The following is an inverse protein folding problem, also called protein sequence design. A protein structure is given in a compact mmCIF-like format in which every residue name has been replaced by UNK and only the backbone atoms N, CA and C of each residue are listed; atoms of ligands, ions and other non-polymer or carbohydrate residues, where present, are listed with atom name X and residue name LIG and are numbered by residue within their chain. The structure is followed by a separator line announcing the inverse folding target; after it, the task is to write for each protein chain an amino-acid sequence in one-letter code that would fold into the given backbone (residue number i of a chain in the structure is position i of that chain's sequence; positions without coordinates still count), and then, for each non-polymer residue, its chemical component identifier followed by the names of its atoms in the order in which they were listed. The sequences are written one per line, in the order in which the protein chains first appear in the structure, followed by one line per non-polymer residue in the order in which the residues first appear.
data_IF_332014339461
#
_entry.id   IF_332014339461
#
_cell.length_a   1.000
_cell.length_b   1.000
_cell.length_c   1.000
_cell.angle_alpha   90.00
_cell.angle_beta   90.00
_cell.angle_gamma   90.00
#
_symmetry.space_group_name_H-M   'P 1'
#
loop_
_entity.id
_entity.type
_entity.pdbx_description
1 polymer ?
#
# COMPACT_ATOMS: atom_id res chain seq x y z
N UNK A 1 78.17 18.47 23.26
CA UNK A 1 77.31 18.36 21.47
C UNK A 1 76.47 17.45 21.38
N UNK A 2 75.34 17.77 22.36
CA UNK A 2 74.10 16.30 21.44
C UNK A 2 73.18 17.15 20.97
N UNK A 3 72.54 16.99 19.62
CA UNK A 3 71.91 18.00 19.33
C UNK A 3 70.62 16.28 19.69
N UNK A 4 69.00 16.51 20.67
CA UNK A 4 67.96 16.16 20.00
C UNK A 4 66.88 16.80 19.43
N UNK A 5 66.54 16.32 18.10
CA UNK A 5 65.75 16.45 17.15
C UNK A 5 64.07 15.86 17.97
N UNK A 6 63.23 16.61 18.00
CA UNK A 6 61.65 17.24 18.43
C UNK A 6 61.55 16.06 17.07
N UNK A 7 60.68 15.18 17.29
CA UNK A 7 59.80 14.86 16.01
C UNK A 7 58.44 15.06 16.67
N UNK A 8 57.64 16.06 15.87
CA UNK A 8 56.03 16.56 16.24
C UNK A 8 55.54 15.58 15.19
N UNK A 9 54.48 14.86 16.42
CA UNK A 9 54.04 13.80 15.93
C UNK A 9 52.44 13.94 15.16
N UNK A 10 52.48 14.85 14.28
CA UNK A 10 51.15 14.95 13.05
C UNK A 10 50.01 14.04 13.42
N UNK A 11 49.17 14.15 14.62
CA UNK A 11 47.75 13.12 14.06
C UNK A 11 46.85 13.56 13.36
N UNK A 12 46.84 12.85 12.46
CA UNK A 12 46.05 12.60 11.60
C UNK A 12 44.42 12.57 11.74
N UNK A 13 43.65 13.16 12.25
CA UNK A 13 42.41 12.76 12.89
C UNK A 13 41.58 12.52 11.63
N UNK A 14 40.99 11.03 11.26
CA UNK A 14 40.60 10.11 10.24
C UNK A 14 39.30 10.94 10.40
N UNK A 15 38.84 11.67 9.57
CA UNK A 15 37.55 11.93 9.15
C UNK A 15 36.51 10.66 8.69
N UNK A 16 36.43 9.67 9.66
CA UNK A 16 35.26 8.74 8.94
C UNK A 16 33.90 9.05 8.62
N UNK A 17 33.87 9.33 6.95
CA UNK A 17 32.65 9.42 6.15
C UNK A 17 31.76 8.03 6.40
N UNK A 18 30.73 8.05 7.41
CA UNK A 18 29.85 7.29 7.06
C UNK A 18 29.38 7.17 6.33
N UNK A 19 29.56 6.40 4.96
CA UNK A 19 28.66 6.13 4.06
C UNK A 19 27.83 5.37 4.34
N UNK A 20 26.41 6.08 4.15
CA UNK A 20 25.02 5.81 4.59
C UNK A 20 25.25 5.07 3.42
N UNK A 21 25.07 3.22 3.33
CA UNK A 21 24.50 2.64 2.67
C UNK A 21 23.25 2.57 2.37
N UNK A 22 22.36 3.62 1.35
CA UNK A 22 21.16 3.58 1.38
C UNK A 22 20.69 2.49 0.30
N UNK A 23 20.11 1.74 1.13
CA UNK A 23 19.39 0.14 0.67
C UNK A 23 18.43 0.76 -0.50
N UNK A 24 18.79 0.22 -2.05
CA UNK A 24 17.58 0.51 -2.90
C UNK A 24 16.52 -0.14 -2.24
N UNK A 25 15.20 0.23 -2.35
CA UNK A 25 14.30 -0.25 -2.01
C UNK A 25 13.94 -0.74 -3.42
N UNK A 26 13.70 -1.71 -3.88
CA UNK A 26 13.26 -2.21 -4.74
C UNK A 26 11.66 -2.84 -4.20
N UNK A 27 10.90 -2.66 -5.59
CA UNK A 27 9.01 -2.16 -4.35
C UNK A 27 8.64 -3.94 -5.85
N UNK A 28 7.86 -4.53 -5.47
CA UNK A 28 7.30 -5.04 -6.06
C UNK A 28 6.12 -5.29 -5.67
N UNK A 29 5.03 -5.69 -7.16
CA UNK A 29 3.56 -5.41 -6.93
C UNK A 29 3.34 -6.44 -7.12
N UNK A 30 2.86 -7.46 -7.07
CA UNK A 30 2.53 -9.22 -7.06
C UNK A 30 1.33 -9.76 -6.80
N UNK A 31 0.20 -9.66 -7.65
CA UNK A 31 -1.28 -10.02 -7.31
C UNK A 31 -0.87 -11.71 -7.12
N UNK A 32 0.16 -12.33 -7.51
CA UNK A 32 -0.14 -13.73 -6.76
C UNK A 32 0.10 -14.17 -5.73
N UNK A 33 0.75 -13.30 -4.65
CA UNK A 33 0.89 -12.74 -2.77
C UNK A 33 -0.17 -12.09 -2.28
N UNK A 34 -1.18 -11.46 -3.25
CA UNK A 34 -2.49 -10.92 -2.52
C UNK A 34 -3.70 -11.84 -2.72
N UNK A 35 -4.76 -11.58 -1.98
CA UNK A 35 -5.78 -12.29 -1.79
C UNK A 35 -6.91 -11.56 -2.90
N UNK A 36 -7.81 -12.09 -3.50
CA UNK A 36 -8.48 -11.91 -4.53
C UNK A 36 -10.17 -10.89 -3.68
N UNK A 37 -9.76 -9.57 -4.18
CA UNK A 37 -11.04 -8.47 -3.59
C UNK A 37 -10.10 -7.41 -3.10
N UNK A 38 -8.94 -7.71 -2.65
CA UNK A 38 -8.04 -6.80 -2.20
C UNK A 38 -7.88 -5.67 -3.21
N UNK A 39 -7.59 -4.25 -2.56
CA UNK A 39 -7.80 -2.70 -2.62
C UNK A 39 -6.51 -2.82 -2.96
N UNK A 40 -5.35 -2.55 -4.58
CA UNK A 40 -4.21 -2.02 -5.01
C UNK A 40 -4.04 -0.45 -5.35
N UNK A 41 -3.70 0.31 -4.48
CA UNK A 41 -3.41 1.81 -5.25
C UNK A 41 -5.18 2.41 -5.36
N UNK A 42 -5.53 3.48 -6.16
CA UNK A 42 -7.12 4.42 -6.35
C UNK A 42 -7.93 3.97 -7.37
N UNK A 43 -8.93 2.94 -7.15
CA UNK A 43 -9.73 2.25 -8.28
C UNK A 43 -9.17 0.62 -8.46
N UNK A 44 -8.62 -0.02 -7.85
CA UNK A 44 -7.81 -0.65 -8.13
C UNK A 44 -8.11 -2.43 -7.66
N UNK A 45 -8.44 -3.39 -8.00
CA UNK A 45 -8.40 -4.55 -7.49
C UNK A 45 -7.99 -5.85 -7.72
N UNK A 46 -7.66 -6.59 -7.13
CA UNK A 46 -6.98 -8.22 -7.39
C UNK A 46 -8.47 -8.94 -7.89
N UNK A 47 -8.10 -9.75 -8.81
CA UNK A 47 -8.68 -10.53 -9.93
C UNK A 47 -7.92 -11.93 -9.86
N UNK A 48 -8.72 -13.10 -10.40
CA UNK A 48 -8.20 -14.15 -10.87
C UNK A 48 -9.18 -14.64 -12.02
N UNK A 49 -8.37 -15.73 -13.14
CA UNK A 49 -8.75 -16.10 -13.73
C UNK A 49 -8.79 -17.76 -14.12
N UNK A 50 -9.10 -18.23 -14.63
CA UNK A 50 -8.31 -19.77 -14.87
C UNK A 50 -8.24 -19.92 -16.58
N UNK A 51 -6.12 -19.87 -16.52
CA UNK A 51 -5.53 -20.62 -18.02
C UNK A 51 -6.42 -20.77 -19.14
N UNK A 52 -5.71 -20.90 -20.39
CA UNK A 52 -6.50 -21.06 -21.75
C UNK A 52 -8.03 -20.85 -21.66
N UNK A 53 -8.73 -19.62 -21.35
CA UNK A 53 -9.75 -19.96 -21.21
C UNK A 53 -11.02 -20.86 -20.56
N UNK A 54 -10.81 -21.62 -19.70
CA UNK A 54 -11.25 -22.92 -18.95
C UNK A 54 -12.28 -22.16 -18.09
N UNK A 55 -13.37 -22.27 -17.69
CA UNK A 55 -14.09 -21.50 -16.97
C UNK A 55 -13.81 -21.71 -15.69
N UNK A 56 -13.53 -23.32 -15.34
CA UNK A 56 -13.23 -23.41 -13.41
C UNK A 56 -12.01 -24.29 -13.99
N UNK A 57 -10.90 -24.39 -12.77
CA UNK A 57 -9.92 -24.45 -12.25
C UNK A 57 -9.27 -24.51 -10.84
N UNK A 58 -8.67 -25.51 -10.68
CA UNK A 58 -8.23 -25.14 -9.18
C UNK A 58 -7.68 -23.71 -8.76
N UNK A 59 -8.10 -23.64 -7.22
CA UNK A 59 -8.04 -22.38 -6.79
C UNK A 59 -6.22 -22.21 -7.24
N UNK A 60 -5.50 -23.25 -6.61
CA UNK A 60 -4.26 -22.85 -7.24
C UNK A 60 -3.25 -22.47 -8.75
N UNK A 61 -4.21 -22.93 -9.41
CA UNK A 61 -4.13 -22.78 -11.07
C UNK A 61 -5.00 -21.29 -11.42
N UNK A 62 -5.35 -20.72 -10.54
CA UNK A 62 -6.23 -19.00 -11.34
C UNK A 62 -4.95 -18.30 -11.04
N UNK A 63 -4.74 -17.50 -12.61
CA UNK A 63 -3.95 -16.51 -12.77
C UNK A 63 -4.46 -15.21 -12.19
N UNK A 64 -3.86 -14.66 -10.72
CA UNK A 64 -4.17 -13.90 -10.14
C UNK A 64 -3.38 -12.04 -11.01
N UNK A 65 -4.17 -11.04 -11.28
CA UNK A 65 -3.65 -9.95 -11.58
C UNK A 65 -4.59 -8.88 -10.65
N UNK A 66 -4.18 -7.37 -11.08
CA UNK A 66 -4.72 -6.45 -10.55
C UNK A 66 -5.40 -5.33 -12.25
N UNK A 67 -6.54 -5.06 -11.87
CA UNK A 67 -7.16 -4.54 -12.75
C UNK A 67 -7.87 -2.95 -12.73
N UNK A 68 -8.93 -2.51 -13.04
CA UNK A 68 -9.87 -1.06 -12.27
C UNK A 68 -10.69 -2.33 -12.21
N UNK A 69 -11.90 -1.47 -10.96
CA UNK A 69 -12.85 -1.35 -10.76
C UNK A 69 -13.77 -1.32 -11.41
N UNK A 70 -14.77 -1.92 -11.79
CA UNK A 70 -15.79 -1.91 -12.94
C UNK A 70 -16.38 -0.26 -13.17
N UNK A 71 -16.26 0.20 -14.20
CA UNK A 71 -16.75 2.12 -14.33
C UNK A 71 -16.46 2.76 -13.90
N UNK A 72 -14.49 2.57 -13.38
CA UNK A 72 -13.39 3.44 -12.64
C UNK A 72 -12.41 3.35 -13.81
N UNK A 73 -11.30 3.85 -13.69
CA UNK A 73 -9.87 4.30 -13.97
C UNK A 73 -9.16 3.94 -12.82
N UNK A 74 -8.69 3.23 -12.94
CA UNK A 74 -7.14 3.05 -11.69
C UNK A 74 -5.69 3.48 -12.00
N UNK A 75 -5.13 3.63 -11.09
CA UNK A 75 -3.83 3.79 -10.94
C UNK A 75 -2.78 3.35 -9.59
N UNK A 76 -1.85 2.74 -9.96
CA UNK A 76 -0.82 2.57 -9.05
C UNK A 76 0.59 3.61 -9.19
N UNK A 77 0.58 4.26 -7.29
CA UNK A 77 1.67 5.27 -7.08
C UNK A 77 2.61 4.66 -6.29
N UNK A 78 3.79 5.43 -6.38
CA UNK A 78 4.90 4.78 -5.90
C UNK A 78 5.70 6.30 -5.28
N UNK A 79 5.36 6.14 -4.03
CA UNK A 79 6.65 7.20 -3.28
C UNK A 79 8.40 6.60 -3.22
N UNK A 80 9.02 7.91 -4.14
CA UNK A 80 10.23 6.94 -4.20
C UNK A 80 11.18 8.42 -4.35
N UNK A 81 12.31 8.00 -4.30
CA UNK A 81 13.43 8.94 -4.55
C UNK A 81 14.62 8.60 -5.87
N UNK A 82 14.57 8.96 -7.10
CA UNK A 82 15.06 8.70 -8.31
C UNK A 82 15.79 9.87 -8.55
N UNK A 83 17.30 9.81 -8.51
CA UNK A 83 18.02 10.42 -9.19
C UNK A 83 18.68 10.15 -10.82
N UNK A 84 19.47 8.91 -11.04
CA UNK A 84 20.16 8.85 -12.06
C UNK A 84 19.41 7.32 -12.93
N UNK A 85 19.96 6.33 -11.81
CA UNK A 85 19.59 5.15 -12.21
C UNK A 85 18.37 4.45 -11.66
N UNK A 86 17.53 3.62 -12.65
CA UNK A 86 16.16 3.07 -12.13
C UNK A 86 15.77 2.11 -13.06
N UNK A 87 14.81 1.07 -12.62
CA UNK A 87 14.34 0.47 -13.59
C UNK A 87 12.83 -0.26 -13.37
N UNK A 88 12.01 0.09 -14.39
CA UNK A 88 10.50 -0.09 -13.84
C UNK A 88 10.33 -1.03 -14.88
N UNK A 89 9.76 -2.71 -13.89
CA UNK A 89 9.30 -3.36 -15.44
C UNK A 89 7.54 -3.29 -14.77
N UNK A 90 6.77 -3.60 -15.96
CA UNK A 90 5.18 -3.64 -15.73
C UNK A 90 5.27 -5.03 -16.79
N UNK A 91 4.94 -5.86 -16.56
CA UNK A 91 4.18 -7.09 -17.00
C UNK A 91 2.89 -7.11 -16.86
N UNK A 92 1.68 -6.80 -18.09
CA UNK A 92 0.23 -6.94 -18.48
C UNK A 92 0.26 -6.96 -19.49
N UNK A 93 -0.80 -7.12 -19.68
CA UNK A 93 -2.12 -7.14 -20.93
C UNK A 93 -3.08 -6.25 -20.41
N UNK A 94 -2.69 -5.36 -22.22
CA UNK A 94 -3.81 -4.14 -21.88
C UNK A 94 -5.18 -4.49 -22.91
N UNK A 95 -6.09 -4.86 -22.34
CA UNK A 95 -7.52 -4.66 -23.37
C UNK A 95 -7.93 -4.11 -24.54
N UNK A 96 -7.63 -2.64 -24.03
CA UNK A 96 -8.22 -1.81 -25.59
C UNK A 96 -7.32 -1.14 -25.58
N UNK A 97 -6.41 -1.08 -26.69
CA UNK A 97 -5.40 -0.13 -27.13
C UNK A 97 -5.84 1.18 -27.63
N UNK A 98 -6.85 1.80 -27.46
CA UNK A 98 -7.78 2.66 -27.74
C UNK A 98 -7.89 3.71 -26.31
N UNK A 99 -7.33 2.67 -25.26
CA UNK A 99 -7.23 3.92 -23.97
C UNK A 99 -6.22 4.37 -23.60
N UNK A 100 -5.32 5.27 -23.06
CA UNK A 100 -4.11 5.77 -23.11
C UNK A 100 -3.47 5.39 -21.83
N UNK A 101 -3.07 4.46 -21.57
CA UNK A 101 -2.44 3.75 -20.39
C UNK A 101 -1.21 4.97 -20.08
N UNK A 102 -0.26 5.42 -19.14
CA UNK A 102 0.52 6.48 -18.84
C UNK A 102 1.13 5.86 -17.80
N UNK A 103 2.50 6.28 -17.86
CA UNK A 103 3.44 6.03 -16.59
C UNK A 103 3.92 7.52 -16.45
N UNK A 104 4.07 8.12 -15.32
CA UNK A 104 4.29 8.76 -15.40
C UNK A 104 5.42 9.53 -14.29
N UNK A 105 6.27 10.36 -13.91
CA UNK A 105 7.39 10.82 -12.91
C UNK A 105 7.11 11.65 -12.77
N UNK A 106 6.56 12.10 -11.58
CA UNK A 106 6.96 13.80 -10.91
C UNK A 106 8.06 14.07 -9.88
N UNK A 107 8.14 14.92 -10.03
CA UNK A 107 9.76 15.74 -9.36
C UNK A 107 8.82 16.54 -7.80
N UNK A 108 9.61 16.84 -6.94
CA UNK A 108 9.46 17.61 -5.82
C UNK A 108 8.43 18.58 -6.05
N UNK A 109 8.88 19.46 -6.96
CA UNK A 109 7.50 21.04 -6.94
C UNK A 109 6.88 20.89 -7.95
N UNK A 110 5.60 21.47 -7.98
CA UNK A 110 4.23 21.25 -8.43
C UNK A 110 4.17 21.50 -10.03
N UNK A 111 5.09 21.83 -10.05
CA UNK A 111 5.58 21.27 -12.01
C UNK A 111 4.94 19.74 -12.19
N UNK A 112 3.90 19.96 -12.78
CA UNK A 112 3.30 18.71 -13.65
C UNK A 112 3.79 18.26 -14.48
N UNK A 113 5.07 18.93 -15.06
CA UNK A 113 5.67 18.16 -16.11
C UNK A 113 5.92 16.96 -15.78
N UNK A 114 5.38 15.71 -16.10
CA UNK A 114 5.72 14.24 -15.91
C UNK A 114 6.51 14.24 -17.08
N UNK A 115 7.82 13.63 -16.92
CA UNK A 115 8.54 13.77 -17.63
C UNK A 115 8.46 12.56 -18.79
N UNK A 116 7.61 11.51 -18.80
CA UNK A 116 7.49 10.37 -19.24
C UNK A 116 5.90 10.38 -19.54
N UNK A 117 5.39 9.95 -20.49
CA UNK A 117 4.27 9.10 -21.07
C UNK A 117 4.74 8.34 -22.03
N UNK A 118 4.25 6.83 -21.96
CA UNK A 118 4.17 6.04 -22.61
C UNK A 118 2.26 5.76 -22.96
N UNK A 119 2.46 6.27 -23.68
CA UNK A 119 1.16 6.22 -24.77
C UNK A 119 1.35 5.10 -25.70
N UNK A 120 0.17 4.12 -25.29
CA UNK A 120 -0.44 2.98 -26.57
C UNK A 120 -1.42 3.52 -27.05
N UNK A 121 -1.57 4.13 -28.49
CA UNK A 121 -2.42 5.15 -28.94
C UNK A 121 -2.28 5.05 -30.50
N UNK A 122 -3.34 4.69 -31.12
CA UNK A 122 -3.49 5.42 -32.55
C UNK A 122 -4.35 6.20 -32.55
N UNK A 123 -3.42 7.51 -32.99
CA UNK A 123 -4.38 9.19 -33.63
C UNK A 123 -4.15 10.09 -32.31
N UNK A 124 -3.63 11.17 -32.97
CA UNK A 124 -3.46 12.73 -32.44
C UNK A 124 -3.67 13.15 -31.03
N UNK A 125 -2.86 13.98 -30.33
CA UNK A 125 -2.86 15.08 -29.60
C UNK A 125 -1.73 15.33 -28.83
N UNK A 126 -1.63 16.57 -28.62
CA UNK A 126 -0.07 17.05 -27.85
C UNK A 126 -0.16 17.09 -27.01
N UNK A 127 1.16 16.96 -25.75
CA UNK A 127 1.42 17.81 -24.51
C UNK A 127 2.15 16.62 -23.08
N UNK A 128 3.16 16.05 -23.66
CA UNK A 128 4.09 14.90 -22.81
C UNK A 128 4.59 14.28 -23.90
N UNK A 129 5.62 13.75 -23.55
CA UNK A 129 6.89 12.73 -24.27
C UNK A 129 5.56 11.30 -24.79
N UNK A 130 5.33 11.45 -26.18
CA UNK A 130 4.91 10.84 -26.37
C UNK A 130 5.88 9.57 -27.25
N UNK A 131 5.64 8.02 -27.20
CA UNK A 131 5.67 7.13 -28.01
C UNK A 131 4.60 7.01 -29.01
N UNK A 132 4.37 8.23 -29.94
CA UNK A 132 3.18 8.53 -30.81
C UNK A 132 3.21 7.47 -32.17
N UNK A 133 3.98 6.74 -32.54
CA UNK A 133 3.60 5.38 -33.32
C UNK A 133 4.88 4.89 -33.65
N UNK A 134 4.42 3.81 -32.82
CA UNK A 134 5.46 2.35 -32.80
C UNK A 134 5.66 2.28 -34.41
N UNK A 135 7.20 1.80 -34.45
CA UNK A 135 7.04 1.27 -35.67
C UNK A 135 6.82 -0.28 -35.96
N UNK A 136 6.06 0.25 -36.83
CA UNK A 136 5.14 -1.43 -37.22
C UNK A 136 5.72 -1.90 -38.41
N UNK A 137 5.92 -3.11 -38.29
CA UNK A 137 7.05 -3.79 -39.00
C UNK A 137 5.71 -3.81 -40.97
N UNK A 138 5.96 -4.33 -41.84
CA UNK A 138 5.27 -4.21 -43.36
C UNK A 138 3.81 -5.00 -42.98
N UNK A 139 3.90 -5.86 -42.06
CA UNK A 139 2.00 -6.37 -41.50
C UNK A 139 1.85 -5.62 -40.82
N UNK A 140 2.17 -4.38 -40.77
CA UNK A 140 1.36 -3.36 -39.76
C UNK A 140 1.05 -3.52 -38.06
N UNK A 141 2.20 -4.77 -38.15
CA UNK A 141 2.44 -5.48 -36.18
C UNK A 141 3.20 -4.46 -35.58
N UNK A 142 3.23 -4.01 -33.99
CA UNK A 142 4.19 -2.99 -33.10
C UNK A 142 5.20 -4.28 -33.30
N UNK A 143 6.22 -3.42 -33.41
CA UNK A 143 7.59 -4.56 -33.17
C UNK A 143 7.77 -4.72 -31.27
N UNK A 144 8.42 -6.06 -31.14
CA UNK A 144 8.19 -5.93 -29.83
C UNK A 144 7.25 -6.60 -28.72
N UNK A 145 5.74 -6.58 -29.52
CA UNK A 145 4.46 -7.00 -29.00
C UNK A 145 4.20 -8.56 -29.15
N UNK A 146 3.76 -8.88 -28.25
CA UNK A 146 3.11 -10.61 -28.24
C UNK A 146 2.07 -10.42 -28.57
N UNK A 147 1.34 -11.56 -29.73
CA UNK A 147 0.10 -11.60 -30.25
C UNK A 147 -0.86 -11.57 -29.22
N UNK A 148 -0.50 -12.90 -28.29
CA UNK A 148 -1.34 -12.66 -26.64
C UNK A 148 -1.77 -11.54 -26.49
N UNK A 149 -1.03 -10.76 -26.57
CA UNK A 149 -1.13 -9.04 -26.13
C UNK A 149 -0.61 -9.10 -24.13
N UNK A 150 0.05 -9.97 -23.89
CA UNK A 150 0.59 -9.74 -22.40
C UNK A 150 2.23 -9.18 -22.77
N UNK A 151 2.44 -8.40 -22.80
CA UNK A 151 3.77 -7.64 -22.73
C UNK A 151 4.59 -7.45 -21.09
N UNK A 152 5.70 -7.46 -21.25
CA UNK A 152 6.83 -6.69 -20.42
C UNK A 152 7.24 -5.05 -21.06
N UNK A 153 6.38 -4.00 -20.31
CA UNK A 153 7.40 -2.75 -20.76
C UNK A 153 8.28 -2.36 -19.56
N UNK A 154 9.17 -2.37 -20.16
CA UNK A 154 10.43 -1.98 -19.50
C UNK A 154 11.27 -0.71 -19.77
N UNK A 155 10.88 0.11 -18.17
CA UNK A 155 11.56 1.56 -18.93
C UNK A 155 12.36 1.47 -17.75
N UNK A 156 14.05 1.56 -18.44
CA UNK A 156 15.11 1.58 -18.19
C UNK A 156 15.99 2.90 -18.14
N UNK A 157 16.18 3.41 -17.16
CA UNK A 157 17.02 5.20 -16.66
C UNK A 157 18.23 4.90 -16.06
N UNK A 158 19.28 5.45 -17.53
CA UNK A 158 20.83 5.57 -16.91
C UNK A 158 21.50 6.30 -17.45
N UNK A 159 22.55 7.17 -16.79
CA UNK A 159 22.72 8.50 -16.42
C UNK A 159 21.59 9.39 -17.43
N UNK A 160 20.94 9.11 -16.73
CA UNK A 160 19.52 10.29 -16.91
C UNK A 160 18.97 10.50 -18.41
N UNK A 161 19.24 9.25 -19.66
CA UNK A 161 18.44 8.74 -20.26
C UNK A 161 17.49 7.44 -19.96
N UNK A 162 16.58 7.76 -20.28
CA UNK A 162 15.27 6.64 -20.22
C UNK A 162 15.32 6.00 -21.31
N UNK A 163 14.95 4.95 -21.38
CA UNK A 163 15.00 3.75 -23.01
C UNK A 163 13.73 3.04 -22.29
N UNK A 164 13.12 2.84 -23.36
CA UNK A 164 11.44 1.80 -23.46
C UNK A 164 12.00 1.02 -24.29
N UNK A 165 11.87 -0.59 -23.42
CA UNK A 165 11.52 -2.24 -23.75
C UNK A 165 10.14 -2.78 -23.78
N UNK A 166 10.07 -3.24 -24.99
CA UNK A 166 9.27 -4.36 -24.60
C UNK A 166 9.47 -5.84 -25.53
N UNK A 167 9.13 -6.66 -24.15
CA UNK A 167 9.55 -8.12 -24.38
C UNK A 167 10.87 -7.95 -24.38
N UNK A 168 11.81 -7.04 -23.69
CA UNK A 168 13.29 -7.07 -24.33
C UNK A 168 13.63 -6.76 -25.91
N UNK A 169 12.83 -6.00 -26.41
CA UNK A 169 13.00 -5.21 -27.65
C UNK A 169 13.17 -3.84 -27.47
N UNK A 170 14.13 -3.15 -27.69
CA UNK A 170 14.29 -2.07 -27.76
C UNK A 170 12.99 -0.99 -28.54
N UNK A 171 12.31 0.36 -28.21
CA UNK A 171 11.33 0.56 -28.79
C UNK A 171 12.04 1.11 -29.86
N UNK A 172 11.70 1.09 -30.93
CA UNK A 172 11.55 2.33 -32.25
C UNK A 172 10.81 3.21 -32.09
N UNK A 173 10.89 4.45 -33.00
CA UNK A 173 10.42 5.55 -33.14
C UNK A 173 10.00 4.72 -34.53
N UNK A 174 8.70 5.61 -35.19
CA UNK A 174 8.05 5.34 -36.56
C UNK A 174 8.80 5.50 -37.63
N UNK A 175 10.47 6.08 -37.33
CA UNK A 175 11.07 5.71 -38.87
C UNK A 175 12.11 5.03 -38.32
N UNK A 176 11.85 3.63 -37.59
CA UNK A 176 12.58 2.27 -37.19
C UNK A 176 13.96 2.91 -36.60
N UNK A 177 14.32 3.89 -35.61
CA UNK A 177 15.02 4.31 -35.04
C UNK A 177 15.47 3.58 -33.88
N UNK A 178 16.35 3.17 -33.34
CA UNK A 178 16.11 2.22 -31.94
C UNK A 178 16.55 3.39 -31.02
N UNK A 179 15.71 3.94 -30.18
CA UNK A 179 15.75 3.94 -28.83
C UNK A 179 15.69 5.60 -28.60
N UNK A 180 14.44 6.32 -29.30
CA UNK A 180 13.54 7.12 -28.97
C UNK A 180 13.88 7.37 -27.37
N UNK A 181 15.30 8.28 -26.79
CA UNK A 181 15.68 8.36 -25.75
C UNK A 181 15.07 9.49 -25.33
N UNK A 182 14.65 9.35 -23.59
CA UNK A 182 14.07 10.33 -23.19
C UNK A 182 15.07 10.94 -22.28
N UNK A 183 15.88 12.19 -22.53
CA UNK A 183 16.91 13.02 -21.55
C UNK A 183 15.87 13.08 -20.41
N UNK A 184 15.72 12.90 -19.29
CA UNK A 184 15.78 12.88 -18.23
C UNK A 184 16.50 14.25 -17.57
N UNK A 185 15.91 15.22 -16.65
CA UNK A 185 16.45 16.39 -16.53
C UNK A 185 16.33 15.63 -14.65
N UNK A 186 17.70 15.03 -14.23
CA UNK A 186 18.39 14.24 -13.38
C UNK A 186 18.65 15.75 -12.51
N UNK A 187 18.63 16.87 -12.56
CA UNK A 187 19.14 18.14 -11.75
C UNK A 187 18.35 18.28 -10.17
N UNK A 188 17.28 17.20 -10.27
CA UNK A 188 16.20 17.02 -9.24
C UNK A 188 15.83 15.74 -9.17
N UNK A 189 15.88 15.22 -7.87
CA UNK A 189 15.37 13.54 -7.80
C UNK A 189 13.55 13.79 -8.16
N UNK A 190 13.00 12.49 -8.91
CA UNK A 190 11.79 12.26 -8.99
C UNK A 190 11.10 11.67 -7.47
N UNK A 191 9.87 12.01 -6.93
CA UNK A 191 9.34 11.39 -5.19
C UNK A 191 8.40 10.93 -5.48
N UNK A 192 7.82 10.86 -7.11
CA UNK A 192 6.77 10.05 -7.20
C UNK A 192 6.49 9.01 -8.71
N UNK A 193 6.30 8.00 -9.03
CA UNK A 193 6.11 7.31 -10.25
C UNK A 193 4.71 6.91 -9.83
N UNK A 194 3.54 7.38 -10.91
CA UNK A 194 2.62 6.49 -10.88
C UNK A 194 2.21 5.93 -12.19
N UNK A 195 1.15 4.88 -12.43
CA UNK A 195 1.22 4.18 -13.32
C UNK A 195 -0.38 4.47 -13.56
N UNK A 196 -1.31 5.17 -14.62
CA UNK A 196 -2.39 5.71 -14.35
C UNK A 196 -2.94 5.22 -15.63
N UNK A 197 -4.56 5.56 -15.78
CA UNK A 197 -4.99 5.29 -16.83
C UNK A 197 -5.36 3.76 -16.83
N UNK A 198 -5.42 3.12 -16.23
CA UNK A 198 -6.06 1.53 -15.92
C UNK A 198 -6.83 1.40 -16.07
N UNK A 199 -7.32 0.29 -16.53
CA UNK A 199 -9.16 0.82 -17.37
C UNK A 199 -9.94 -0.82 -16.59
N UNK A 200 -10.81 -0.64 -17.32
CA UNK A 200 -11.88 -2.50 -16.71
C UNK A 200 -10.98 -3.34 -17.92
N UNK A 201 -10.55 -4.48 -17.32
CA UNK A 201 -10.22 -5.35 -18.83
C UNK A 201 -8.65 -5.29 -18.88
N UNK A 202 -7.71 -4.42 -17.96
CA UNK A 202 -6.52 -4.66 -18.93
C UNK A 202 -6.08 -5.33 -16.93
N UNK A 203 -5.08 -6.13 -17.25
CA UNK A 203 -4.57 -7.08 -16.28
C UNK A 203 -2.92 -7.10 -15.85
N UNK A 204 -3.08 -6.25 -14.48
CA UNK A 204 -1.02 -5.99 -14.58
C UNK A 204 -0.77 -7.12 -13.54
N UNK A 205 0.02 -8.32 -13.95
CA UNK A 205 0.86 -9.19 -13.53
C UNK A 205 1.59 -9.11 -12.41
N UNK A 206 2.39 -8.02 -13.09
CA UNK A 206 3.31 -7.52 -12.03
C UNK A 206 4.04 -6.52 -12.29
N UNK A 207 4.52 -5.64 -11.28
CA UNK A 207 4.94 -4.46 -11.00
C UNK A 207 6.39 -4.20 -10.13
N UNK A 208 7.45 -4.07 -10.99
CA UNK A 208 8.88 -4.00 -10.04
C UNK A 208 9.81 -3.14 -10.90
N UNK A 209 9.76 -2.41 -9.43
CA UNK A 209 10.27 -1.14 -9.33
C UNK A 209 11.89 -1.17 -8.69
N UNK A 210 12.97 -1.24 -9.72
CA UNK A 210 14.11 -1.12 -8.60
C UNK A 210 14.98 0.14 -9.20
N UNK A 211 16.00 0.12 -8.59
CA UNK A 211 17.19 1.52 -8.07
C UNK A 211 16.60 3.12 -7.39
N UNK A 212 15.41 2.69 -6.75
CA UNK A 212 14.96 3.68 -6.07
C UNK A 212 15.52 3.78 -4.53
N UNK A 213 15.46 4.93 -4.06
CA UNK A 213 15.66 5.10 -2.74
C UNK A 213 13.86 5.04 -2.24
N UNK A 214 13.19 4.65 -1.35
CA UNK A 214 12.31 4.79 -0.68
C UNK A 214 12.51 6.20 -0.15
N UNK A 215 11.46 7.05 -0.38
CA UNK A 215 11.31 8.36 0.00
C UNK A 215 10.93 8.34 1.56
N UNK A 216 12.31 9.07 1.64
CA UNK A 216 12.09 9.64 3.82
C UNK A 216 11.30 9.81 3.91
N UNK A 217 9.95 9.44 4.65
CA UNK A 217 8.91 9.83 5.09
C UNK A 217 9.30 11.01 5.25
N UNK A 218 8.51 12.71 4.53
CA UNK A 218 8.83 14.24 5.41
C UNK A 218 8.49 13.98 6.28
N UNK A 219 9.17 14.46 7.48
CA UNK A 219 8.90 14.11 8.94
C UNK A 219 7.23 14.75 8.84
N UNK A 220 6.27 14.65 9.13
CA UNK A 220 4.93 15.14 9.11
C UNK A 220 5.20 16.29 10.07
N UNK A 221 4.74 17.99 10.27
CA UNK A 221 5.47 19.10 10.93
C UNK A 221 4.37 18.62 11.97
N UNK A 222 5.18 18.23 13.34
CA UNK A 222 4.76 18.23 14.77
C UNK A 222 3.96 19.42 15.03
N UNK A 223 2.41 19.55 15.02
CA UNK A 223 2.01 20.74 15.28
C UNK A 223 2.39 21.54 16.36
N UNK A 224 3.01 22.48 16.17
CA UNK A 224 3.47 23.57 17.71
C UNK A 224 2.31 24.04 18.68
N UNK A 225 2.42 23.31 19.84
CA UNK A 225 1.83 22.90 20.25
C UNK A 225 1.23 24.77 20.65
N UNK A 226 -0.01 25.00 20.06
CA UNK A 226 -1.02 26.44 20.29
C UNK A 226 -0.60 26.72 21.75
N UNK A 227 -0.13 27.69 22.28
CA UNK A 227 -0.14 28.52 23.82
C UNK A 227 -1.73 28.30 24.07
N UNK A 228 -2.06 27.76 24.90
CA UNK A 228 -3.22 26.98 25.45
C UNK A 228 -3.12 28.13 26.76
N UNK A 229 -3.72 29.28 26.55
CA UNK A 229 -4.15 30.56 27.71
C UNK A 229 -4.60 29.76 28.78
N UNK A 230 -4.18 29.48 29.70
CA UNK A 230 -4.76 28.43 31.05
C UNK A 230 -6.24 28.87 31.17
N UNK A 231 -6.74 28.08 30.83
CA UNK A 231 -8.33 28.26 30.87
C UNK A 231 -8.70 27.30 32.44
N UNK A 232 -8.92 27.68 33.46
CA UNK A 232 -9.09 27.21 34.44
C UNK A 232 -9.67 25.92 34.54
N UNK A 233 -9.17 25.00 35.22
CA UNK A 233 -9.23 23.26 35.16
C UNK A 233 -10.81 23.97 35.56
N UNK A 234 -11.57 22.94 35.41
CA UNK A 234 -13.00 23.23 36.05
C UNK A 234 -12.30 21.74 36.82
N UNK A 235 -12.60 21.65 38.12
CA UNK A 235 -12.39 20.92 39.27
C UNK A 235 -13.54 19.69 38.49
N UNK A 236 -12.75 18.79 38.07
CA UNK A 236 -13.43 17.26 38.01
C UNK A 236 -14.69 16.88 38.78
N UNK A 237 -15.68 17.11 38.32
CA UNK A 237 -17.12 16.51 38.71
C UNK A 237 -17.00 14.93 38.14
N UNK A 238 -16.57 14.29 39.17
CA UNK A 238 -16.61 12.74 38.53
C UNK A 238 -18.19 12.05 38.25
N UNK A 239 -18.58 12.65 37.24
CA UNK A 239 -19.19 11.79 36.46
C UNK A 239 -18.90 10.37 36.83
N UNK A 240 -20.48 9.91 37.58
CA UNK A 240 -21.22 8.89 37.84
C UNK A 240 -21.63 8.32 36.11
N UNK A 241 -21.74 8.59 35.02
CA UNK A 241 -22.11 7.96 33.87
C UNK A 241 -21.18 6.78 34.14
N UNK A 242 -22.34 5.60 34.47
CA UNK A 242 -21.59 4.29 34.57
C UNK A 242 -21.98 3.49 33.20
N UNK A 243 -21.61 4.35 31.98
CA UNK A 243 -21.45 3.72 30.63
C UNK A 243 -20.17 2.98 30.62
N UNK A 244 -20.21 1.64 30.32
CA UNK A 244 -19.17 0.71 30.32
C UNK A 244 -18.74 1.12 29.45
N UNK A 245 -18.63 1.61 28.15
CA UNK A 245 -18.26 1.78 26.48
C UNK A 245 -17.52 3.26 26.55
N UNK A 246 -17.48 4.11 27.72
CA UNK A 246 -16.89 5.08 27.06
C UNK A 246 -15.00 5.05 27.67
N UNK A 247 -14.28 5.39 26.53
CA UNK A 247 -13.09 5.39 26.11
C UNK A 247 -12.65 6.55 27.54
N UNK A 248 -11.25 5.36 27.71
CA UNK A 248 -10.66 6.27 29.32
C UNK A 248 -9.13 6.43 28.61
N UNK A 249 -8.92 7.86 28.49
CA UNK A 249 -7.43 8.12 28.47
C UNK A 249 -6.34 8.66 29.64
N UNK A 250 -5.64 8.09 29.82
CA UNK A 250 -4.81 7.94 31.23
C UNK A 250 -3.45 9.23 31.02
N UNK A 251 -3.58 10.31 31.31
CA UNK A 251 -2.26 11.13 30.59
C UNK A 251 -1.07 10.86 31.09
N UNK A 252 -0.74 10.53 32.36
CA UNK A 252 0.32 10.26 33.33
C UNK A 252 0.97 8.82 32.46
N UNK A 253 0.59 8.32 31.89
CA UNK A 253 1.47 6.79 31.60
C UNK A 253 1.17 6.68 29.76
N UNK A 254 0.27 7.59 29.51
CA UNK A 254 -0.26 7.74 28.04
C UNK A 254 -1.09 6.71 27.42
N UNK A 255 -1.67 5.67 28.22
CA UNK A 255 -2.91 4.60 28.06
C UNK A 255 -4.23 4.89 27.58
N UNK A 256 -4.59 4.88 26.83
CA UNK A 256 -6.29 4.68 25.89
C UNK A 256 -6.55 3.20 26.05
N UNK A 257 -7.71 2.84 26.79
CA UNK A 257 -8.67 2.08 26.63
C UNK A 257 -9.66 2.44 26.04
N UNK A 258 -10.41 1.46 25.38
CA UNK A 258 -11.45 1.67 23.98
C UNK A 258 -12.58 0.56 24.40
N UNK A 259 -13.00 0.31 25.38
CA UNK A 259 -13.97 -0.66 25.89
C UNK A 259 -14.82 -1.08 24.61
N UNK A 260 -15.76 -2.40 24.59
CA UNK A 260 -16.94 -2.35 23.63
C UNK A 260 -16.42 -2.46 22.15
N UNK A 261 -14.90 -3.01 21.82
CA UNK A 261 -14.99 -2.99 20.33
C UNK A 261 -15.67 -3.83 19.27
N UNK A 262 -16.34 -3.73 18.80
CA UNK A 262 -17.09 -4.70 17.76
C UNK A 262 -16.50 -5.44 16.84
N UNK A 263 -15.73 -6.63 16.67
CA UNK A 263 -15.15 -7.33 15.58
C UNK A 263 -16.13 -8.55 14.79
N UNK A 264 -16.78 -8.67 13.96
CA UNK A 264 -16.89 -9.86 12.84
C UNK A 264 -16.26 -10.60 13.33
N UNK A 265 -16.27 -12.22 13.34
CA UNK A 265 -15.75 -12.98 13.30
C UNK A 265 -16.10 -14.35 12.87
N UNK A 266 -15.68 -14.92 11.54
CA UNK A 266 -16.63 -15.81 10.99
C UNK A 266 -16.05 -17.03 11.02
N UNK A 267 -16.98 -17.93 12.10
CA UNK A 267 -16.66 -19.06 12.80
C UNK A 267 -16.44 -20.49 11.83
N UNK A 268 -15.57 -21.15 12.13
CA UNK A 268 -15.71 -22.30 10.81
C UNK A 268 -16.48 -22.56 10.11
N UNK A 269 -17.69 -22.72 10.64
CA UNK A 269 -19.10 -23.02 9.84
C UNK A 269 -19.94 -22.14 8.96
N UNK A 270 -19.04 -21.23 8.99
CA UNK A 270 -19.85 -19.80 8.22
C UNK A 270 -20.65 -19.05 8.68
N UNK A 271 -21.17 -19.01 9.94
CA UNK A 271 -22.16 -18.15 10.71
C UNK A 271 -21.02 -16.86 10.83
N UNK A 272 -21.34 -15.78 10.79
CA UNK A 272 -20.84 -14.42 11.61
C UNK A 272 -21.17 -14.24 12.94
N UNK A 273 -20.27 -14.91 13.68
CA UNK A 273 -20.26 -14.35 15.39
C UNK A 273 -19.57 -12.14 15.78
N UNK A 274 -20.42 -12.02 16.63
CA UNK A 274 -19.39 -10.72 17.43
C UNK A 274 -18.64 -10.94 18.40
N UNK A 275 -17.69 -10.63 18.29
CA UNK A 275 -16.85 -10.53 19.80
C UNK A 275 -16.54 -9.17 20.27
N UNK A 276 -16.49 -9.01 21.15
CA UNK A 276 -16.34 -7.58 21.66
C UNK A 276 -14.97 -7.56 22.40
N UNK A 277 -14.40 -6.72 22.29
CA UNK A 277 -12.42 -6.50 22.93
C UNK A 277 -12.52 -5.48 23.23
N UNK A 278 -11.80 -4.83 24.61
CA UNK A 278 -11.71 -4.33 25.41
C UNK A 278 -10.13 -3.75 25.04
N UNK A 279 -10.04 -3.15 24.68
CA UNK A 279 -8.35 -2.34 23.09
C UNK A 279 -8.08 -1.49 24.40
N UNK A 280 -6.54 -2.20 24.78
CA UNK A 280 -5.79 -0.88 25.33
C UNK A 280 -4.68 -0.79 23.99
N UNK A 281 -4.35 0.23 24.51
CA UNK A 281 -3.23 1.39 23.26
C UNK A 281 -2.61 2.05 23.99
N UNK A 282 -1.44 2.29 23.98
CA UNK A 282 -0.32 3.11 24.69
C UNK A 282 0.14 4.14 23.47
N UNK A 283 0.24 5.47 24.18
CA UNK A 283 1.04 6.85 23.20
C UNK A 283 2.16 6.67 22.79
N UNK A 284 2.45 6.73 21.80
CA UNK A 284 4.24 7.02 21.24
C UNK A 284 4.69 8.18 21.74
N UNK A 285 5.41 8.09 22.60
CA UNK A 285 5.98 9.21 23.59
C UNK A 285 6.32 10.67 22.27
N UNK A 286 6.00 11.92 22.67
CA UNK A 286 5.93 13.01 21.74
C UNK A 286 5.11 12.83 20.03
N UNK A 287 4.16 12.30 20.45
CA UNK A 287 3.45 11.50 19.35
C UNK A 287 1.70 12.03 19.65
N UNK A 288 1.11 12.20 18.67
CA UNK A 288 -0.61 11.61 19.02
C UNK A 288 -0.98 10.15 18.40
N UNK A 289 0.21 9.74 17.97
CA UNK A 289 0.18 8.11 17.51
C UNK A 289 0.10 7.25 18.92
N UNK A 290 -1.24 5.89 18.25
CA UNK A 290 -1.16 4.84 19.94
C UNK A 290 -0.36 3.73 18.82
N UNK A 291 0.16 2.51 19.87
CA UNK A 291 0.65 1.44 19.86
C UNK A 291 -0.34 0.78 20.11
N UNK A 292 -1.25 -0.25 19.50
CA UNK A 292 -1.58 -1.59 20.58
C UNK A 292 -1.47 -2.58 21.14
N UNK A 293 -1.38 -2.14 22.59
CA UNK A 293 -0.90 -3.28 23.74
C UNK A 293 -1.76 -4.56 23.67
N UNK A 294 -1.17 -5.42 22.89
CA UNK A 294 -1.08 -6.88 22.68
C UNK A 294 -1.58 -7.71 24.09
N UNK A 295 -0.47 -7.25 25.06
CA UNK A 295 -0.19 -7.82 26.02
C UNK A 295 -1.52 -7.85 27.16
N UNK A 296 -1.78 -6.53 27.27
CA UNK A 296 -3.03 -6.22 28.10
C UNK A 296 -4.74 -5.84 27.00
N UNK A 297 -4.72 -6.08 26.21
CA UNK A 297 -5.93 -6.17 25.08
C UNK A 297 -6.61 -7.38 25.63
N UNK A 298 -7.63 -7.78 25.57
CA UNK A 298 -8.35 -8.56 26.17
C UNK A 298 -9.64 -8.92 25.44
N UNK A 299 -9.95 -10.53 24.87
CA UNK A 299 -10.95 -10.19 23.92
C UNK A 299 -12.26 -10.55 25.45
N UNK A 300 -12.96 -9.78 25.69
CA UNK A 300 -14.30 -9.90 27.14
C UNK A 300 -15.31 -11.12 26.46
N UNK A 301 -16.03 -10.66 25.67
CA UNK A 301 -16.81 -11.98 25.02
C UNK A 301 -17.06 -12.11 23.51
N UNK A 302 -17.44 -13.36 23.56
CA UNK A 302 -18.03 -13.71 22.09
C UNK A 302 -19.44 -14.46 22.09
N UNK A 303 -20.26 -13.44 21.61
CA UNK A 303 -21.94 -13.77 21.76
C UNK A 303 -21.95 -14.92 20.43
N UNK A 304 -22.27 -16.41 20.98
CA UNK A 304 -22.90 -17.17 19.96
C UNK A 304 -24.38 -16.72 20.04
N UNK A 305 -24.87 -16.56 19.12
CA UNK A 305 -26.23 -16.29 18.76
C UNK A 305 -27.32 -17.18 19.06
N UNK A 306 -27.66 -17.33 19.90
CA UNK A 306 -28.82 -18.07 20.82
C UNK A 306 -29.61 -19.04 19.79
N UNK A 307 -29.87 -20.12 20.35
CA UNK A 307 -31.32 -21.13 20.27
C UNK A 307 -32.28 -20.32 20.51
N UNK A 308 -33.45 -20.43 19.65
CA UNK A 308 -34.45 -19.75 20.01
C UNK A 308 -35.09 -21.20 20.57
N UNK A 309 -35.94 -21.22 22.31
CA UNK A 309 -37.06 -22.22 22.51
C UNK A 309 -38.24 -21.74 22.70
N UNK A 310 -39.23 -22.29 22.71
CA UNK A 310 -40.70 -22.14 22.92
C UNK A 310 -40.93 -22.58 24.25
N UNK A 311 -41.35 -21.40 25.54
CA UNK A 311 -41.66 -22.00 27.35
C UNK A 311 -43.24 -21.10 27.32
N UNK A 312 -43.78 -21.49 26.71
CA UNK A 312 -45.52 -21.47 27.28
C UNK A 312 -46.01 -20.16 26.47
N UNK A 313 -45.87 -20.36 25.08
CA UNK A 313 -46.14 -19.87 23.96
C UNK A 313 -45.28 -18.37 23.95
N UNK A 314 -44.26 -18.13 24.48
CA UNK A 314 -43.53 -17.15 24.34
C UNK A 314 -41.85 -17.63 23.80
N UNK A 315 -41.47 -16.60 22.92
CA UNK A 315 -40.29 -16.95 22.08
C UNK A 315 -39.35 -16.53 23.12
N UNK A 316 -38.47 -17.34 24.05
CA UNK A 316 -37.16 -16.73 24.67
C UNK A 316 -36.06 -16.96 24.20
N UNK A 317 -34.86 -16.11 23.79
CA UNK A 317 -33.59 -15.81 23.65
C UNK A 317 -32.78 -16.14 24.46
N UNK A 318 -32.28 -17.92 24.98
CA UNK A 318 -30.89 -17.27 25.74
C UNK A 318 -29.48 -16.74 25.14
N UNK A 319 -28.71 -15.55 25.67
CA UNK A 319 -27.65 -15.37 25.07
C UNK A 319 -26.26 -16.26 25.78
N UNK A 320 -25.87 -16.69 25.18
CA UNK A 320 -24.43 -17.54 25.95
C UNK A 320 -23.31 -16.59 25.84
N UNK A 321 -22.85 -16.37 27.61
CA UNK A 321 -21.85 -15.12 27.59
C UNK A 321 -20.98 -16.51 27.95
N UNK A 322 -19.67 -16.21 27.06
CA UNK A 322 -18.30 -16.92 27.33
C UNK A 322 -17.24 -16.05 27.19
N UNK A 323 -16.68 -16.28 28.54
CA UNK A 323 -15.47 -15.13 29.22
C UNK A 323 -13.69 -16.48 29.15
N UNK A 324 -13.22 -15.70 28.10
CA UNK A 324 -11.77 -16.46 27.97
C UNK A 324 -10.54 -15.79 28.71
N UNK A 325 -9.70 -16.53 29.50
CA UNK A 325 -8.59 -15.88 30.31
C UNK A 325 -7.52 -15.70 29.04
N UNK A 326 -5.96 -15.17 29.34
CA UNK A 326 -5.07 -14.95 28.53
C UNK A 326 -4.69 -16.71 27.43
N UNK A 327 -4.87 -17.41 28.04
CA UNK A 327 -4.45 -19.00 27.28
C UNK A 327 -5.51 -19.18 25.92
N UNK A 328 -6.63 -18.12 25.94
CA UNK A 328 -7.74 -19.21 25.23
C UNK A 328 -8.38 -19.99 26.17
N UNK A 329 -8.41 -20.26 27.26
CA UNK A 329 -9.14 -21.37 28.24
C UNK A 329 -9.83 -20.52 28.84
N UNK A 330 -11.98 -21.39 28.30
CA UNK A 330 -12.52 -20.49 28.88
C UNK A 330 -13.04 -20.59 30.38
N UNK A 331 -12.78 -19.45 31.08
CA UNK A 331 -13.15 -19.18 32.11
C UNK A 331 -14.45 -19.65 32.72
N UNK A 332 -15.22 -19.95 33.35
CA UNK A 332 -16.86 -20.31 33.14
C UNK A 332 -17.50 -19.49 34.80
N UNK A 333 -18.18 -18.89 34.47
CA UNK A 333 -19.36 -18.53 34.78
C UNK A 333 -20.26 -18.17 33.74
N UNK A 334 -20.80 -19.35 33.65
CA UNK A 334 -22.29 -19.56 32.19
C UNK A 334 -23.60 -18.76 33.26
N UNK A 335 -23.72 -17.27 32.83
CA UNK A 335 -24.40 -16.30 33.00
C UNK A 335 -25.63 -16.28 31.63
N UNK A 336 -27.02 -16.57 31.98
CA UNK A 336 -28.19 -17.13 31.22
C UNK A 336 -28.61 -15.75 31.08
N UNK A 337 -28.38 -14.28 30.09
CA UNK A 337 -29.39 -13.84 30.29
C UNK A 337 -30.31 -14.10 29.37
N UNK A 338 -31.74 -15.01 30.19
CA UNK A 338 -33.05 -14.96 29.50
C UNK A 338 -33.84 -13.66 29.15
N UNK A 339 -34.11 -13.48 27.52
CA UNK A 339 -35.12 -12.38 27.27
C UNK A 339 -36.29 -13.18 26.94
N UNK A 340 -37.37 -13.11 27.00
CA UNK A 340 -38.51 -13.64 26.30
C UNK A 340 -39.40 -12.42 26.15
N UNK A 341 -39.85 -12.12 25.27
CA UNK A 341 -41.11 -11.47 24.55
C UNK A 341 -42.45 -12.45 24.50
#
# INVERSE_FOLDING_TARGET
MRLMKNFAVVGCVGLLASVAIQASANTLIDPATLEVGTRVGENLEVKSYCPDNKSSCLPEERIKYITAVAGRVGQIEFDVNLTDNFELDVNAFWYNPGNQQTITLYKVENDNTGALFIRAYNYYGSGGIVFNDPYRNNAGNVIGWNSDRINNVELLAKNGVAYLNINGVAFKDSSGNEGDTVKLDTSRPFVKLAITNIQPGDQLYEVTLKGGSAATPTPTPTPTPTPSTPTAIPSTTTSSDTNPCISQYNPVDGSLQVPCVMVPVISGFGNVQVAFFNVKMRQRAGTLGFDLDLNESKQVFMLTPGQSYSANGKTCTDTKVETYNDAGTAVIETEYATSCK
#
